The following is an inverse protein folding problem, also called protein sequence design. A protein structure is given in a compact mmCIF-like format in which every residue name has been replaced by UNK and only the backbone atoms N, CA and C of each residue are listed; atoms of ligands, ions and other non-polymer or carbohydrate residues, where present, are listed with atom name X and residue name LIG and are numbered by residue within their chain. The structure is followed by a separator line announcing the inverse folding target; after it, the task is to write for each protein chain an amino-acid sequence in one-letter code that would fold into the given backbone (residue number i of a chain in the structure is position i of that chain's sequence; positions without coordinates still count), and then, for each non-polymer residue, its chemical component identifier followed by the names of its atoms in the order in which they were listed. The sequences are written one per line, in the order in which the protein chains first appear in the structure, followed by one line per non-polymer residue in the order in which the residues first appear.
data_IF_672417303341
#
_entry.id   IF_672417303341
#
_cell.length_a   1.000
_cell.length_b   1.000
_cell.length_c   1.000
_cell.angle_alpha   90.00
_cell.angle_beta   90.00
_cell.angle_gamma   90.00
#
_symmetry.space_group_name_H-M   'P 1'
#
loop_
_entity.id
_entity.type
_entity.pdbx_description
1 polymer ?
#
# COMPACT_ATOMS: atom_id res chain seq x y z
N UNK A 1 20.31 -3.92 25.27
CA UNK A 1 19.04 -3.74 24.97
C UNK A 1 18.97 -2.71 26.30
N UNK A 2 19.63 -2.54 27.05
CA UNK A 2 19.07 -1.82 28.18
C UNK A 2 19.42 -0.34 27.96
N UNK A 3 20.38 0.17 27.33
CA UNK A 3 20.36 1.94 26.95
C UNK A 3 19.18 1.77 25.98
N UNK A 4 18.96 1.11 24.72
CA UNK A 4 17.78 1.48 23.87
C UNK A 4 16.37 1.42 25.08
N UNK A 5 16.04 0.57 25.90
CA UNK A 5 14.94 0.94 26.95
C UNK A 5 14.94 2.10 27.26
N UNK A 6 16.22 2.47 27.73
CA UNK A 6 16.31 4.09 28.79
C UNK A 6 16.04 5.02 27.83
N UNK A 7 16.05 4.71 26.62
CA UNK A 7 16.31 6.13 25.53
C UNK A 7 14.96 5.68 25.27
N UNK A 8 14.01 5.31 25.64
CA UNK A 8 12.76 5.01 24.41
C UNK A 8 11.27 4.96 25.56
N UNK A 9 10.30 6.00 25.41
CA UNK A 9 8.88 6.06 26.48
C UNK A 9 7.99 5.51 25.78
N UNK A 10 7.32 4.40 26.00
CA UNK A 10 6.19 4.41 25.72
C UNK A 10 4.78 4.65 26.00
N UNK A 11 3.45 5.70 25.60
CA UNK A 11 2.84 6.54 26.37
C UNK A 11 1.53 6.29 25.33
N UNK A 12 0.09 5.52 26.13
CA UNK A 12 -1.07 5.30 25.54
C UNK A 12 -2.07 6.02 26.09
N UNK A 13 -2.36 7.15 25.63
CA UNK A 13 -3.65 7.81 25.53
C UNK A 13 -4.76 8.21 25.15
N UNK A 14 -6.09 8.63 25.43
CA UNK A 14 -6.59 8.92 24.49
C UNK A 14 -6.76 10.43 24.18
N UNK A 15 -6.29 10.68 22.55
CA UNK A 15 -6.49 11.65 22.55
C UNK A 15 -7.21 12.70 22.82
N UNK A 16 -8.85 12.91 22.50
CA UNK A 16 -9.82 13.78 23.07
C UNK A 16 -9.78 13.93 24.32
N UNK A 17 -9.17 13.01 25.57
CA UNK A 17 -9.38 13.19 26.67
C UNK A 17 -7.86 14.22 27.34
N UNK A 18 -6.78 14.30 26.55
CA UNK A 18 -5.30 14.58 26.76
C UNK A 18 -4.66 15.36 25.81
N UNK A 19 -5.83 16.13 24.92
CA UNK A 19 -5.10 16.68 23.84
C UNK A 19 -3.52 17.81 24.48
N UNK A 20 -3.82 18.12 25.76
CA UNK A 20 -3.02 18.77 26.22
C UNK A 20 -1.34 18.39 26.29
N UNK A 21 -1.87 17.11 26.90
CA UNK A 21 -0.31 15.77 26.87
C UNK A 21 0.11 15.73 25.16
N UNK A 22 -0.42 15.98 24.08
CA UNK A 22 -0.10 16.17 22.64
C UNK A 22 0.96 17.50 22.82
N UNK A 23 -0.06 18.65 22.87
CA UNK A 23 0.46 20.22 22.77
C UNK A 23 1.83 19.90 23.61
N UNK A 24 1.91 19.62 24.84
CA UNK A 24 3.06 19.56 25.73
C UNK A 24 4.14 18.57 24.79
N UNK A 25 4.19 17.35 24.52
CA UNK A 25 5.09 16.86 23.91
C UNK A 25 5.53 17.42 22.66
N UNK A 26 4.44 18.00 21.45
CA UNK A 26 5.02 18.55 20.30
C UNK A 26 5.75 19.52 20.94
N UNK A 27 5.62 20.51 21.99
CA UNK A 27 6.55 21.37 22.29
C UNK A 27 7.94 21.51 22.69
N UNK A 28 7.97 20.16 23.16
CA UNK A 28 9.82 19.89 23.70
C UNK A 28 10.34 19.17 22.57
N UNK A 29 9.68 18.56 21.61
CA UNK A 29 10.50 17.28 20.68
C UNK A 29 11.13 18.45 20.07
N UNK A 30 12.43 17.84 19.87
CA UNK A 30 13.52 18.53 18.69
C UNK A 30 13.03 17.81 16.93
N UNK A 31 12.19 16.76 17.24
CA UNK A 31 11.65 15.87 15.79
C UNK A 31 10.29 15.55 15.85
N UNK A 32 9.10 15.81 15.36
CA UNK A 32 7.84 15.33 15.09
C UNK A 32 8.07 14.32 13.90
N UNK A 33 7.32 13.16 14.41
CA UNK A 33 6.75 12.14 13.50
C UNK A 33 5.78 11.75 13.58
N UNK A 34 4.85 12.15 12.75
CA UNK A 34 3.05 11.79 12.61
C UNK A 34 2.91 10.76 11.79
N UNK A 35 2.35 9.78 12.26
CA UNK A 35 2.04 8.23 11.47
C UNK A 35 0.32 8.51 11.78
N UNK A 36 -0.71 8.42 10.43
CA UNK A 36 -1.99 8.47 10.41
C UNK A 36 -2.75 8.91 9.54
N UNK A 37 -4.00 9.30 9.66
CA UNK A 37 -5.09 9.71 8.07
C UNK A 37 -4.52 11.19 8.23
N UNK A 38 -4.89 11.86 7.11
CA UNK A 38 -4.88 13.30 6.69
C UNK A 38 -5.78 13.94 7.79
N UNK A 39 -6.67 13.82 8.33
CA UNK A 39 -7.53 14.37 9.48
C UNK A 39 -6.94 14.49 10.39
N UNK A 40 -5.94 13.49 11.34
CA UNK A 40 -5.55 13.24 12.51
C UNK A 40 -3.79 14.26 12.46
N UNK A 41 -3.27 13.98 11.16
CA UNK A 41 -2.03 14.98 10.49
C UNK A 41 -2.59 16.60 10.86
N UNK A 42 -3.26 16.79 10.12
CA UNK A 42 -3.81 18.45 10.04
C UNK A 42 -4.24 18.77 11.56
N UNK A 43 -5.05 17.89 12.16
CA UNK A 43 -5.27 18.41 13.50
C UNK A 43 -3.45 18.64 14.57
N UNK A 44 -2.76 17.88 14.25
CA UNK A 44 -1.16 18.03 15.34
C UNK A 44 -0.59 18.62 14.83
N UNK A 45 -0.76 19.13 12.97
CA UNK A 45 -0.05 20.38 12.58
C UNK A 45 -0.34 21.32 13.42
N UNK A 46 -1.29 22.09 13.61
CA UNK A 46 -1.52 23.02 14.64
C UNK A 46 -1.04 23.28 16.05
N UNK A 47 -0.44 22.07 16.49
CA UNK A 47 0.29 22.43 17.47
C UNK A 47 1.39 22.89 17.67
N UNK A 48 2.28 24.23 18.31
CA UNK A 48 3.30 24.62 18.05
C UNK A 48 4.44 23.62 18.54
N UNK A 49 5.36 23.47 17.39
CA UNK A 49 6.57 23.10 17.65
C UNK A 49 8.08 24.11 17.86
N UNK A 50 9.36 23.31 18.51
CA UNK A 50 10.37 24.54 18.76
C UNK A 50 10.82 24.72 17.35
N UNK A 51 11.12 26.10 17.14
CA UNK A 51 11.61 26.89 15.90
C UNK A 51 12.58 25.81 14.93
N UNK A 52 13.39 25.57 15.75
CA UNK A 52 14.53 24.29 14.77
C UNK A 52 13.63 22.85 15.29
N UNK A 53 12.82 22.78 15.40
CA UNK A 53 12.25 20.98 15.69
C UNK A 53 11.96 20.64 14.23
N UNK A 54 12.01 19.53 13.69
CA UNK A 54 11.75 18.95 12.03
C UNK A 54 10.24 17.99 12.80
N UNK A 55 9.63 17.78 11.06
CA UNK A 55 8.57 17.18 11.04
C UNK A 55 9.00 16.54 9.68
N UNK A 56 7.79 15.21 9.75
CA UNK A 56 7.63 14.31 8.92
C UNK A 56 6.47 13.45 9.29
N UNK A 57 5.61 13.87 7.91
CA UNK A 57 3.81 13.18 7.77
C UNK A 57 3.79 12.08 6.97
N UNK A 58 3.61 10.25 7.94
CA UNK A 58 3.25 9.58 7.16
C UNK A 58 1.71 9.94 7.01
N UNK A 59 1.33 9.88 6.10
CA UNK A 59 -0.18 10.13 5.87
C UNK A 59 -0.99 8.63 4.86
N UNK A 60 -2.23 9.06 4.76
CA UNK A 60 -2.84 8.03 4.35
C UNK A 60 -2.64 7.79 2.86
N UNK A 61 -2.23 7.10 1.72
CA UNK A 61 -1.22 6.64 0.82
C UNK A 61 -2.11 5.70 0.07
N UNK A 62 -2.08 4.97 -0.93
CA UNK A 62 -2.71 4.08 -2.03
C UNK A 62 -1.70 3.54 -2.52
N UNK A 63 -1.42 2.22 -2.92
CA UNK A 63 -0.79 1.33 -3.69
C UNK A 63 -1.08 0.51 -4.22
N UNK A 64 -0.60 -0.22 -5.40
CA UNK A 64 -0.87 -0.91 -6.32
C UNK A 64 0.59 -2.24 -6.50
N UNK A 65 -0.26 -3.27 -7.31
CA UNK A 65 0.72 -3.97 -7.58
C UNK A 65 0.67 -4.42 -9.25
N UNK A 66 1.93 -4.73 -9.93
CA UNK A 66 1.63 -4.98 -10.87
C UNK A 66 2.58 -6.32 -11.89
N UNK A 67 1.63 -7.21 -12.18
CA UNK A 67 1.99 -8.38 -11.92
C UNK A 67 2.00 -8.78 -14.13
N UNK A 68 3.37 -9.22 -14.27
CA UNK A 68 3.48 -9.86 -16.17
C UNK A 68 2.34 -11.23 -15.64
N UNK A 69 1.79 -11.35 -16.79
CA UNK A 69 0.82 -12.62 -16.44
C UNK A 69 1.93 -13.36 -17.47
N UNK A 70 2.30 -13.41 -18.65
CA UNK A 70 3.22 -14.05 -19.15
C UNK A 70 4.85 -14.85 -18.45
N UNK A 71 5.10 -13.12 -17.40
CA UNK A 71 6.11 -14.50 -16.62
C UNK A 71 5.88 -15.61 -15.36
N UNK A 72 4.43 -15.00 -15.04
CA UNK A 72 3.55 -15.70 -14.34
C UNK A 72 3.49 -17.03 -14.93
N UNK A 73 2.87 -17.36 -16.18
CA UNK A 73 2.46 -18.25 -16.97
C UNK A 73 3.46 -19.52 -16.90
N UNK A 74 4.88 -19.14 -16.70
CA UNK A 74 6.48 -19.71 -16.83
C UNK A 74 6.92 -20.43 -15.08
N UNK A 75 6.23 -19.66 -14.64
CA UNK A 75 6.50 -20.54 -13.36
C UNK A 75 6.18 -21.97 -12.78
N UNK A 76 7.39 -22.43 -12.52
CA UNK A 76 7.03 -23.71 -11.94
C UNK A 76 6.44 -23.15 -10.80
N UNK A 77 5.91 -25.06 -10.15
CA UNK A 77 4.67 -24.67 -8.91
C UNK A 77 6.03 -24.14 -7.66
N UNK A 78 6.81 -24.19 -7.42
CA UNK A 78 7.77 -23.84 -6.09
C UNK A 78 7.80 -22.01 -6.57
N UNK A 79 8.10 -21.80 -7.64
CA UNK A 79 8.23 -20.32 -7.82
C UNK A 79 6.87 -19.62 -7.75
N UNK A 80 5.71 -20.25 -8.39
CA UNK A 80 4.39 -19.43 -8.32
C UNK A 80 3.87 -19.88 -6.47
N UNK A 81 4.57 -21.18 -5.78
CA UNK A 81 3.74 -20.81 -4.65
C UNK A 81 4.39 -19.81 -3.74
N UNK A 82 5.87 -18.90 -4.28
CA UNK A 82 6.49 -18.88 -3.75
C UNK A 82 5.98 -17.16 -4.25
N UNK A 83 5.62 -16.52 -4.87
CA UNK A 83 4.86 -15.22 -5.41
C UNK A 83 4.03 -15.09 -4.72
N UNK A 84 3.12 -16.19 -4.08
CA UNK A 84 1.74 -16.43 -3.60
C UNK A 84 1.84 -16.04 -2.04
N UNK A 85 2.94 -16.64 -1.71
CA UNK A 85 2.80 -16.12 -0.02
C UNK A 85 3.46 -14.69 -0.25
N UNK A 86 4.69 -14.48 -1.39
CA UNK A 86 5.32 -12.80 -1.55
C UNK A 86 3.92 -11.70 -1.00
N UNK A 87 3.16 -12.39 -1.97
CA UNK A 87 1.77 -11.33 -2.35
C UNK A 87 0.63 -11.76 -1.24
N UNK A 88 0.89 -12.29 -0.16
CA UNK A 88 0.49 -12.59 1.33
C UNK A 88 0.87 -11.50 2.10
N UNK A 89 2.20 -12.02 2.25
CA UNK A 89 2.63 -10.66 2.81
C UNK A 89 2.81 -9.42 2.28
N UNK A 90 2.50 -8.82 1.36
CA UNK A 90 2.20 -7.79 1.41
C UNK A 90 0.60 -6.73 1.32
N UNK A 91 0.10 -8.16 1.87
CA UNK A 91 -1.53 -7.99 1.87
C UNK A 91 -2.14 -8.14 3.46
N UNK A 92 -2.19 -9.44 3.59
CA UNK A 92 -2.79 -9.94 4.58
C UNK A 92 -1.92 -10.09 5.64
N UNK A 93 -1.09 -9.80 6.07
CA UNK A 93 -0.04 -9.53 7.28
C UNK A 93 -0.80 -8.52 8.01
N UNK A 94 -1.35 -7.42 7.94
CA UNK A 94 -1.88 -5.79 8.41
C UNK A 94 -3.43 -5.50 7.86
N UNK A 95 -4.04 -7.15 7.48
CA UNK A 95 -5.08 -7.16 7.12
C UNK A 95 -5.40 -6.22 6.17
N UNK A 96 -4.59 -5.89 4.68
CA UNK A 96 -4.63 -4.96 3.56
C UNK A 96 -4.23 -3.01 4.27
N UNK A 97 -4.65 -3.12 5.39
CA UNK A 97 -4.47 -1.49 6.33
C UNK A 97 -3.58 -0.85 5.80
N UNK A 98 -1.78 -1.43 5.69
CA UNK A 98 -0.70 -0.63 5.40
C UNK A 98 -0.88 0.21 4.09
N UNK A 99 -0.59 1.72 4.27
CA UNK A 99 -0.37 2.59 3.05
C UNK A 99 0.04 1.79 1.70
N UNK A 100 1.63 1.05 2.27
CA UNK A 100 2.19 0.39 1.09
C UNK A 100 1.29 -1.14 0.51
N UNK A 101 0.52 -1.76 1.47
CA UNK A 101 -0.51 -2.56 0.57
C UNK A 101 -1.18 -2.23 -0.69
N UNK A 102 -0.87 -3.46 -1.93
CA UNK A 102 -1.87 -2.94 -3.22
C UNK A 102 -2.79 -3.44 -2.47
N UNK A 103 -4.08 -2.56 -2.99
CA UNK A 103 -5.51 -2.02 -3.07
C UNK A 103 -5.93 -2.63 -4.71
N UNK A 104 -5.27 -2.04 -6.12
CA UNK A 104 -5.10 -2.11 -7.25
C UNK A 104 -4.58 -3.20 -7.90
N UNK A 105 -4.68 -4.17 -8.51
CA UNK A 105 -3.63 -5.33 -9.23
C UNK A 105 -4.04 -4.98 -10.90
N UNK A 106 -2.76 -4.48 -11.53
CA UNK A 106 -2.87 -4.48 -12.67
C UNK A 106 -1.88 -5.50 -13.14
N UNK A 107 -2.79 -6.58 -14.17
CA UNK A 107 -2.02 -7.41 -15.17
C UNK A 107 -1.56 -6.78 -16.51
N UNK A 108 -0.10 -7.30 -16.56
CA UNK A 108 0.12 -6.82 -17.89
C UNK A 108 0.68 -8.27 -18.76
N UNK A 109 1.31 -7.58 -20.16
CA UNK A 109 1.27 -8.54 -21.11
C UNK A 109 0.90 -9.66 -20.94
N UNK A 110 -0.44 -9.63 -20.63
CA UNK A 110 -1.84 -10.50 -21.16
C UNK A 110 -1.81 -11.06 -22.20
N UNK A 111 -1.78 -12.56 -23.03
CA UNK A 111 -1.78 -13.32 -23.82
C UNK A 111 -3.46 -13.79 -23.81
N UNK A 112 -3.35 -14.64 -25.03
CA UNK A 112 -4.62 -15.62 -25.22
C UNK A 112 -4.70 -16.03 -23.93
N UNK A 113 -4.40 -16.84 -23.47
CA UNK A 113 -4.43 -17.58 -21.92
C UNK A 113 -4.34 -17.05 -20.63
N UNK A 114 -4.49 -15.45 -20.90
CA UNK A 114 -4.37 -14.07 -19.33
C UNK A 114 -5.14 -14.75 -18.42
N UNK A 115 -6.38 -15.36 -18.92
CA UNK A 115 -7.74 -15.16 -17.57
C UNK A 115 -8.01 -16.46 -17.15
N UNK A 116 -7.39 -17.66 -17.72
CA UNK A 116 -6.95 -18.87 -16.83
C UNK A 116 -5.77 -18.85 -16.02
N UNK A 117 -4.89 -17.90 -16.45
CA UNK A 117 -3.44 -17.57 -15.18
C UNK A 117 -4.04 -16.47 -14.15
N UNK A 118 -4.90 -15.66 -14.30
CA UNK A 118 -4.78 -14.73 -13.48
C UNK A 118 -6.36 -15.42 -12.72
N UNK A 119 -7.04 -16.26 -12.72
CA UNK A 119 -8.23 -17.19 -12.30
C UNK A 119 -7.15 -17.69 -10.93
N UNK A 120 -6.22 -18.88 -11.75
CA UNK A 120 -5.48 -19.43 -10.96
C UNK A 120 -4.93 -19.08 -10.12
N UNK A 121 -4.21 -17.69 -10.30
CA UNK A 121 -3.65 -16.81 -9.19
C UNK A 121 -4.71 -16.82 -7.43
N UNK A 122 -5.69 -16.35 -8.23
CA UNK A 122 -6.99 -16.06 -7.48
C UNK A 122 -7.89 -16.69 -6.58
N UNK A 123 -7.84 -18.17 -7.20
CA UNK A 123 -7.86 -19.22 -6.76
C UNK A 123 -6.90 -19.93 -6.02
N UNK A 124 -5.71 -19.89 -6.15
CA UNK A 124 -4.83 -20.36 -5.30
C UNK A 124 -4.48 -19.83 -4.25
N UNK A 125 -4.51 -18.16 -4.33
CA UNK A 125 -4.53 -17.34 -2.98
C UNK A 125 -5.42 -17.71 -2.15
N UNK A 126 -6.00 -17.90 -2.76
CA UNK A 126 -8.19 -18.25 -1.76
C UNK A 126 -7.23 -19.39 -0.56
N UNK A 127 -6.80 -20.25 -1.31
CA UNK A 127 -6.58 -21.62 -0.86
C UNK A 127 -5.55 -21.26 0.20
N UNK A 128 -4.46 -20.31 0.07
CA UNK A 128 -3.04 -20.73 1.17
C UNK A 128 -4.11 -19.11 2.08
N UNK A 129 -4.22 -18.31 1.71
CA UNK A 129 -5.37 -17.23 2.56
C UNK A 129 -6.16 -17.88 4.02
N UNK A 130 -6.96 -19.18 3.37
CA UNK A 130 -7.86 -19.98 3.98
C UNK A 130 -6.84 -20.78 5.47
N UNK A 131 -5.91 -21.15 4.72
CA UNK A 131 -4.65 -21.83 5.70
C UNK A 131 -4.06 -21.13 6.87
N UNK A 132 -4.13 -19.75 5.97
CA UNK A 132 -3.02 -18.91 6.99
C UNK A 132 -3.74 -17.75 8.13
N UNK A 133 -4.70 -16.81 7.45
CA UNK A 133 -5.17 -16.25 7.78
C UNK A 133 -7.03 -16.10 8.34
N UNK A 134 -6.93 -15.71 10.28
CA UNK A 134 -7.82 -15.74 10.32
C UNK A 134 -8.87 -14.71 10.22
N UNK A 135 -9.98 -14.83 9.62
CA UNK A 135 -10.70 -14.02 9.05
C UNK A 135 -12.26 -13.32 9.55
N UNK A 136 -11.99 -12.46 10.52
CA UNK A 136 -13.24 -12.65 11.34
C UNK A 136 -14.77 -12.45 10.60
N UNK A 137 -15.66 -13.00 10.99
CA UNK A 137 -17.16 -13.07 10.63
C UNK A 137 -17.56 -11.98 9.79
N UNK A 138 -17.28 -10.89 10.88
CA UNK A 138 -17.66 -9.45 10.52
C UNK A 138 -16.92 -9.32 9.41
N UNK A 139 -15.90 -9.22 9.17
CA UNK A 139 -15.03 -8.66 7.93
C UNK A 139 -15.18 -9.29 6.69
N UNK A 140 -16.55 -10.36 6.87
CA UNK A 140 -16.50 -11.01 5.73
C UNK A 140 -18.56 -10.16 5.21
N UNK A 141 -18.77 -10.01 6.45
CA UNK A 141 -20.06 -8.73 6.13
C UNK A 141 -19.61 -7.76 5.39
N UNK A 142 -18.59 -7.05 5.72
CA UNK A 142 -18.12 -5.74 5.26
C UNK A 142 -17.69 -5.91 4.45
N UNK A 143 -16.75 -6.69 4.05
CA UNK A 143 -16.72 -6.84 2.31
C UNK A 143 -17.34 -7.08 1.27
N UNK A 144 -18.76 -7.55 2.20
CA UNK A 144 -19.88 -7.74 1.05
C UNK A 144 -20.74 -6.69 0.92
N UNK A 145 -20.68 -6.17 1.78
CA UNK A 145 -21.63 -4.61 1.83
C UNK A 145 -20.64 -3.90 1.03
N UNK A 146 -19.80 -3.91 1.00
CA UNK A 146 -18.80 -2.98 0.44
C UNK A 146 -18.56 -3.57 -1.05
N UNK A 147 -18.67 -4.39 -1.58
CA UNK A 147 -19.05 -5.28 -2.97
C UNK A 147 -20.30 -4.44 -3.60
N UNK A 148 -21.59 -4.95 -2.74
CA UNK A 148 -22.88 -4.28 -3.36
C UNK A 148 -22.81 -2.56 -3.19
N UNK A 149 -21.71 -1.64 -2.56
CA UNK A 149 -22.06 -0.14 -2.76
C UNK A 149 -21.31 -0.33 -4.20
N UNK A 150 -19.76 -0.93 -4.13
CA UNK A 150 -19.26 -0.51 -5.26
C UNK A 150 -20.13 -1.04 -6.60
N UNK A 151 -20.76 -2.08 -6.75
CA UNK A 151 -21.90 -2.50 -7.68
C UNK A 151 -22.69 -1.37 -8.16
N UNK A 152 -23.61 -0.29 -7.50
CA UNK A 152 -24.01 0.90 -7.14
C UNK A 152 -23.35 1.77 -7.73
N UNK A 153 -22.44 2.06 -7.15
CA UNK A 153 -21.46 3.46 -7.17
C UNK A 153 -20.13 3.47 -8.37
N UNK A 154 -19.84 2.46 -8.85
CA UNK A 154 -18.59 2.45 -9.44
C UNK A 154 -19.16 1.87 -11.04
N UNK A 155 -19.10 3.08 -11.89
CA UNK A 155 -19.51 2.99 -13.07
C UNK A 155 -18.15 1.91 -13.94
N UNK A 156 -16.97 2.03 -13.56
CA UNK A 156 -16.00 1.38 -14.50
C UNK A 156 -16.08 -0.28 -13.66
N UNK A 157 -16.81 -0.97 -12.83
CA UNK A 157 -16.80 -2.09 -11.99
C UNK A 157 -17.17 -2.93 -13.78
N UNK A 158 -17.03 -3.77 -14.17
CA UNK A 158 -16.90 -4.56 -14.95
C UNK A 158 -17.87 -6.21 -14.53
N UNK A 159 -16.89 -6.82 -13.36
CA UNK A 159 -17.70 -7.92 -12.64
C UNK A 159 -16.96 -7.76 -11.64
N UNK A 160 -17.36 -8.91 -10.75
CA UNK A 160 -17.18 -9.18 -9.20
C UNK A 160 -17.26 -11.09 -9.07
N UNK A 161 -15.68 -11.41 -8.30
CA UNK A 161 -16.17 -12.37 -8.49
C UNK A 161 -15.23 -12.91 -7.00
N UNK A 162 -15.82 -13.85 -6.33
CA UNK A 162 -15.41 -14.02 -4.67
C UNK A 162 -14.82 -15.70 -5.32
N UNK A 163 -13.88 -15.83 -4.23
CA UNK A 163 -13.30 -17.12 -4.17
C UNK A 163 -13.42 -17.71 -2.57
N UNK A 164 -14.39 -17.63 -2.10
CA UNK A 164 -14.50 -17.66 -0.93
C UNK A 164 -14.85 -16.87 -0.16
N UNK A 165 -14.83 -16.26 1.42
CA UNK A 165 -14.72 -15.14 1.89
C UNK A 165 -13.67 -14.63 2.03
N UNK A 166 -12.44 -15.38 1.43
CA UNK A 166 -11.19 -14.48 1.64
C UNK A 166 -10.58 -14.23 0.28
N UNK A 167 -10.79 -13.64 -0.85
CA UNK A 167 -10.75 -13.02 -2.02
C UNK A 167 -11.42 -12.59 -2.59
N UNK A 168 -11.78 -10.91 -2.89
CA UNK A 168 -12.91 -10.90 -3.26
C UNK A 168 -12.14 -9.51 -4.51
N UNK A 169 -12.37 -10.10 -5.63
CA UNK A 169 -11.95 -9.37 -6.74
C UNK A 169 -13.04 -8.65 -7.56
N UNK A 170 -12.97 -7.45 -8.16
CA UNK A 170 -13.26 -6.83 -8.46
C UNK A 170 -12.61 -6.07 -9.66
N UNK A 171 -13.12 -6.44 -10.81
CA UNK A 171 -12.41 -6.16 -12.38
C UNK A 171 -13.08 -5.30 -12.81
N UNK A 172 -12.15 -4.30 -13.24
CA UNK A 172 -12.32 -2.69 -13.68
C UNK A 172 -12.36 -2.92 -15.22
N UNK A 173 -13.24 -2.06 -16.18
CA UNK A 173 -13.46 -2.25 -17.40
C UNK A 173 -12.11 -1.65 -18.23
N UNK A 174 -11.95 -0.37 -16.94
CA UNK A 174 -10.98 1.04 -16.98
C UNK A 174 -10.79 1.07 -15.25
N UNK A 175 -9.45 1.88 -15.78
CA UNK A 175 -9.25 2.33 -14.10
C UNK A 175 -9.68 4.21 -13.86
N UNK A 176 -10.73 3.95 -12.99
CA UNK A 176 -11.14 5.14 -12.68
C UNK A 176 -10.03 6.59 -12.45
N UNK A 177 -9.97 7.92 -12.58
CA UNK A 177 -9.01 8.98 -11.99
C UNK A 177 -8.85 9.17 -10.39
N UNK A 178 -9.67 8.48 -10.18
CA UNK A 178 -10.24 8.83 -8.39
C UNK A 178 -9.95 7.13 -7.66
N UNK A 179 -8.90 6.45 -8.66
CA UNK A 179 -9.05 5.12 -8.09
C UNK A 179 -8.39 5.15 -6.67
N UNK A 180 -7.60 5.70 -5.85
CA UNK A 180 -7.26 5.97 -4.73
C UNK A 180 -8.13 6.04 -3.97
N UNK A 181 -9.56 6.00 -3.74
CA UNK A 181 -11.00 6.42 -3.72
C UNK A 181 -11.03 4.72 -3.06
N UNK A 182 -10.99 4.06 -4.02
CA UNK A 182 -11.21 2.52 -3.79
C UNK A 182 -10.47 1.63 -3.56
N UNK A 183 -10.74 1.55 -1.89
CA UNK A 183 -9.79 0.56 -1.28
C UNK A 183 -10.42 -0.77 -0.75
N UNK A 184 -9.85 -1.42 -0.30
CA UNK A 184 -10.31 -2.26 0.23
C UNK A 184 -9.55 -3.02 1.30
N UNK A 185 -10.25 -4.41 2.17
CA UNK A 185 -9.20 -4.63 3.31
C UNK A 185 -9.46 -6.03 3.18
N UNK A 186 -8.78 -7.04 3.92
CA UNK A 186 -9.11 -8.44 3.98
C UNK A 186 -9.19 -8.97 2.93
N UNK A 187 -8.28 -8.77 1.86
CA UNK A 187 -8.49 -9.48 0.44
C UNK A 187 -9.41 -8.73 -0.53
N UNK A 188 -10.06 -7.63 -0.50
CA UNK A 188 -10.77 -6.87 -1.15
C UNK A 188 -9.80 -6.65 -1.99
N UNK A 189 -9.65 -6.91 -3.56
CA UNK A 189 -9.13 -6.64 -4.52
C UNK A 189 -9.91 -5.22 -5.52
N UNK A 190 -9.32 -4.64 -6.23
CA UNK A 190 -9.33 -4.46 -7.86
C UNK A 190 -8.81 -4.78 -8.60
N UNK A 191 -8.78 -4.85 -9.80
CA UNK A 191 -8.14 -5.36 -10.77
C UNK A 191 -8.57 -5.01 -12.10
N UNK A 192 -6.95 -4.61 -13.03
CA UNK A 192 -7.73 -4.48 -14.65
C UNK A 192 -6.59 -4.59 -15.54
N UNK A 193 -6.80 -5.12 -16.77
CA UNK A 193 -5.44 -5.90 -17.50
C UNK A 193 -4.92 -4.51 -18.15
N UNK A 194 -4.01 -4.14 -18.29
CA UNK A 194 -3.55 -3.20 -19.60
C UNK A 194 -2.09 -3.77 -19.99
N UNK A 195 -1.89 -2.95 -21.18
CA UNK A 195 -1.20 -3.24 -22.20
C UNK A 195 0.01 -2.89 -21.97
N UNK A 196 0.23 -2.13 -21.29
CA UNK A 196 1.43 -1.17 -21.31
C UNK A 196 1.28 -0.25 -19.54
N UNK A 197 2.46 0.58 -19.11
CA UNK A 197 2.63 1.05 -17.68
C UNK A 197 1.97 2.67 -18.40
N UNK A 198 1.42 3.22 -19.62
CA UNK A 198 0.63 4.58 -19.85
C UNK A 198 0.09 5.02 -19.06
N UNK A 199 -1.04 4.02 -18.45
CA UNK A 199 -1.87 4.25 -17.33
C UNK A 199 -2.08 4.68 -16.24
N UNK A 200 -0.29 4.61 -15.66
CA UNK A 200 0.13 5.36 -14.43
C UNK A 200 0.24 6.63 -14.44
N UNK A 201 0.56 7.53 -15.81
CA UNK A 201 0.37 8.89 -16.18
C UNK A 201 -0.76 9.01 -15.69
N UNK A 202 -1.96 7.92 -15.86
CA UNK A 202 -3.20 8.96 -15.97
C UNK A 202 -3.65 8.89 -14.35
N UNK A 203 -3.55 8.08 -13.49
CA UNK A 203 -3.94 7.55 -12.41
C UNK A 203 -3.19 8.20 -11.18
N UNK A 204 -1.76 8.47 -11.29
CA UNK A 204 -0.72 8.82 -10.31
C UNK A 204 -0.98 9.78 -9.44
N UNK A 205 -1.00 10.09 -8.27
CA UNK A 205 -1.24 11.21 -8.02
C UNK A 205 -0.32 11.32 -6.74
N UNK A 206 0.09 12.65 -5.90
CA UNK A 206 0.53 12.21 -4.66
C UNK A 206 -0.03 11.74 -3.42
N UNK A 207 -1.17 11.06 -3.70
CA UNK A 207 -1.64 9.81 -2.63
C UNK A 207 -1.36 8.62 -2.89
N UNK A 208 -0.60 8.58 -3.90
CA UNK A 208 0.02 7.37 -4.67
C UNK A 208 1.86 6.65 -3.49
N UNK A 209 1.60 5.32 -3.42
CA UNK A 209 3.68 5.50 -2.25
C UNK A 209 3.98 4.17 -3.29
N UNK A 210 3.52 2.93 -2.95
CA UNK A 210 4.25 2.26 -3.55
C UNK A 210 3.52 1.20 -5.04
N UNK A 211 4.36 0.72 -5.46
CA UNK A 211 4.57 -0.07 -6.46
C UNK A 211 4.98 -1.22 -6.43
N UNK A 212 4.39 -2.61 -6.16
CA UNK A 212 5.16 -4.11 -5.83
C UNK A 212 4.92 -4.14 -7.33
N UNK A 213 5.94 -5.31 -7.86
CA UNK A 213 5.68 -5.73 -9.17
C UNK A 213 6.71 -7.02 -9.22
N UNK A 214 5.97 -7.92 -10.45
CA UNK A 214 6.16 -9.08 -11.21
C UNK A 214 6.42 -9.25 -12.25
N UNK A 215 8.04 -9.54 -12.90
CA UNK A 215 7.78 -9.78 -13.56
C UNK A 215 8.18 -8.74 -15.13
N UNK A 216 8.01 -7.78 -14.28
CA UNK A 216 8.38 -6.64 -15.21
C UNK A 216 10.04 -5.73 -14.83
N UNK A 217 10.53 -5.43 -15.95
CA UNK A 217 12.23 -5.22 -15.94
C UNK A 217 12.41 -3.64 -14.83
N UNK A 218 12.89 -3.52 -14.11
CA UNK A 218 13.38 -2.32 -13.01
C UNK A 218 13.64 -1.09 -14.63
N UNK A 219 14.42 -0.96 -15.44
CA UNK A 219 14.67 0.22 -16.29
C UNK A 219 13.10 0.34 -16.79
N UNK A 220 12.23 -0.41 -16.78
CA UNK A 220 10.89 -0.03 -17.74
C UNK A 220 10.17 1.31 -16.35
N UNK A 221 10.25 1.15 -15.46
CA UNK A 221 10.09 1.92 -14.32
C UNK A 221 10.84 3.06 -14.22
N UNK A 222 12.25 2.76 -14.44
CA UNK A 222 13.37 3.85 -14.73
C UNK A 222 12.74 5.06 -15.68
N UNK A 223 12.83 4.16 -16.16
CA UNK A 223 12.39 4.75 -17.95
C UNK A 223 11.04 5.78 -18.18
N UNK A 224 9.92 5.22 -17.03
CA UNK A 224 8.85 6.03 -16.87
C UNK A 224 8.98 6.73 -15.75
N UNK A 225 9.75 6.84 -14.99
CA UNK A 225 9.99 7.90 -14.02
C UNK A 225 10.81 9.12 -14.47
N UNK A 226 11.48 8.98 -14.82
CA UNK A 226 12.37 10.40 -15.89
C UNK A 226 11.69 10.91 -16.50
N UNK A 227 10.48 9.83 -17.79
CA UNK A 227 9.94 10.88 -18.23
C UNK A 227 8.70 11.43 -18.01
N UNK A 228 8.19 10.66 -17.25
CA UNK A 228 6.56 11.25 -16.99
C UNK A 228 6.78 12.20 -15.54
N UNK A 229 7.94 12.28 -14.79
CA UNK A 229 8.29 12.65 -13.14
C UNK A 229 6.59 12.77 -12.70
N UNK A 230 6.21 11.69 -12.23
CA UNK A 230 4.46 11.59 -11.72
C UNK A 230 4.98 12.59 -10.30
N UNK A 231 4.09 12.79 -9.45
CA UNK A 231 3.95 13.72 -8.18
C UNK A 231 3.97 12.29 -7.15
N UNK A 232 3.63 11.15 -6.98
CA UNK A 232 3.56 10.27 -6.49
C UNK A 232 4.42 8.94 -6.36
N UNK A 233 4.41 7.67 -5.93
CA UNK A 233 5.13 6.97 -5.85
C UNK A 233 6.17 7.02 -5.51
N UNK A 234 6.86 6.87 -4.07
CA UNK A 234 7.73 6.60 -3.38
C UNK A 234 8.79 5.77 -3.78
N UNK A 235 8.28 4.64 -3.69
CA UNK A 235 9.04 3.13 -3.81
C UNK A 235 7.96 1.76 -4.70
N UNK A 236 8.99 1.43 -5.55
CA UNK A 236 8.70 0.58 -6.77
C UNK A 236 9.50 -0.44 -5.81
N UNK A 237 8.80 -1.77 -5.77
CA UNK A 237 9.65 -2.86 -5.08
C UNK A 237 9.26 -3.91 -5.60
N UNK A 238 9.92 -5.54 -5.44
CA UNK A 238 9.61 -6.55 -5.75
C UNK A 238 8.26 -7.52 -5.47
N UNK A 239 7.12 -7.95 -5.48
CA UNK A 239 6.35 -8.65 -4.89
C UNK A 239 6.62 -9.41 -3.34
N UNK A 240 6.52 -9.09 -2.08
CA UNK A 240 6.51 -9.67 -0.83
C UNK A 240 7.63 -8.16 -0.32
N UNK A 241 8.14 -7.75 -0.83
CA UNK A 241 8.42 -6.31 -0.34
C UNK A 241 7.58 -4.79 0.08
N UNK A 242 6.37 -4.88 -0.06
CA UNK A 242 5.86 -3.89 0.54
C UNK A 242 6.02 -3.26 1.82
N UNK A 243 6.03 -4.31 2.67
CA UNK A 243 6.35 -4.02 4.17
C UNK A 243 7.68 -3.84 4.64
N UNK A 244 8.50 -3.68 3.45
CA UNK A 244 9.82 -4.04 4.41
C UNK A 244 10.03 -2.45 4.69
N UNK A 245 10.37 -1.68 5.61
CA UNK A 245 10.94 -0.88 6.14
C UNK A 245 12.29 -0.53 6.07
N UNK A 246 12.40 0.58 5.34
CA UNK A 246 14.09 0.94 5.25
C UNK A 246 14.31 2.40 5.72
N UNK A 247 15.30 3.03 5.51
CA UNK A 247 15.87 4.15 5.67
C UNK A 247 15.17 5.22 4.70
N UNK A 248 14.91 4.96 3.81
CA UNK A 248 14.33 5.53 2.35
C UNK A 248 12.74 5.23 2.85
N UNK A 249 12.32 5.95 3.45
CA UNK A 249 10.15 5.42 2.86
C UNK A 249 9.64 6.63 3.21
N UNK A 250 8.37 6.16 2.65
CA UNK A 250 7.29 7.36 2.40
C UNK A 250 8.01 9.02 1.77
N UNK A 251 8.88 8.96 0.96
CA UNK A 251 9.78 9.74 0.22
C UNK A 251 10.94 10.66 0.90
N UNK A 252 11.07 9.98 2.24
CA UNK A 252 11.99 10.65 3.17
C UNK A 252 13.23 9.55 3.28
N UNK A 253 14.43 10.66 3.29
CA UNK A 253 15.84 9.70 4.22
C UNK A 253 15.57 10.09 5.80
N UNK A 254 15.36 8.78 6.49
CA UNK A 254 14.71 9.44 8.07
C UNK A 254 16.09 9.75 8.46
N UNK A 255 17.15 9.45 8.14
CA UNK A 255 18.41 9.81 8.69
C UNK A 255 18.69 11.55 8.16
N UNK A 256 18.86 11.33 7.15
CA UNK A 256 19.13 12.90 6.80
C UNK A 256 17.95 13.87 7.33
N UNK A 257 16.52 13.63 7.49
CA UNK A 257 15.29 14.27 7.71
C UNK A 257 15.99 14.62 9.48
N UNK A 258 16.00 13.51 10.11
CA UNK A 258 16.28 13.55 11.69
C UNK A 258 17.45 13.87 12.02
N UNK A 259 18.58 13.80 11.57
CA UNK A 259 20.08 14.20 12.33
C UNK A 259 20.41 15.96 11.62
N UNK A 260 21.41 16.32 11.82
CA UNK A 260 21.56 17.87 12.18
C UNK A 260 23.36 17.69 11.49
N UNK A 261 23.81 18.15 10.68
CA UNK A 261 25.05 18.94 9.77
C UNK A 261 25.81 19.46 10.97
N UNK A 262 26.88 19.61 11.33
CA UNK A 262 27.70 20.56 11.46
C UNK A 262 28.93 20.69 10.52
N UNK A 263 28.98 21.73 10.29
CA UNK A 263 30.32 21.92 9.21
C UNK A 263 31.34 22.44 9.80
N UNK A 264 32.42 21.94 9.87
CA UNK A 264 33.58 22.57 10.92
C UNK A 264 34.49 22.98 9.22
N UNK A 265 35.17 23.93 9.09
CA UNK A 265 36.10 24.36 8.66
C UNK A 265 37.65 24.67 9.08
#
# INVERSE_FOLDING_TARGET
FKMIKEMNTFVKYNYSENENLTKYLSSICEARIVWGGDASIEKIKKYPISVRAREIFFSDRYSLSILNVSKISKLNKKNFDLLLNNFYNDTYLVDQNACSSPHLIVWVNSGNNSKDIIEKFWKKLSFLVKKKYNLQEISSIDKYNQQLKNIVKVKELSKTKNFNNYVNVNTLSKIPNNIESLRGKWGFFYEHEANNLFFLKKIINSKFQTITYFGVEKEVFKNFFLKEKPSGIDRVVGVGKALDIDIIWDGYDLIQNLSRIVDLR
#
